data_IF_911645993346
#
_entry.id   IF_911645993346
#
_cell.length_a   1.000
_cell.length_b   1.000
_cell.length_c   1.000
_cell.angle_alpha   90.00
_cell.angle_beta   90.00
_cell.angle_gamma   90.00
#
_symmetry.space_group_name_H-M   'P 1'
#
loop_
_entity.id
_entity.type
_entity.pdbx_description
1 polymer ?
#
# COMPACT_ATOMS: atom_id res chain seq x y z
N UNK A 1 137.10 76.11 -18.88
CA UNK A 1 136.24 77.05 -18.01
C UNK A 1 135.80 77.77 -19.20
N UNK A 2 133.91 77.90 -19.32
CA UNK A 2 132.88 77.39 -18.08
C UNK A 2 131.96 76.73 -19.58
N UNK A 3 131.00 75.90 -19.02
CA UNK A 3 130.01 75.53 -19.77
C UNK A 3 128.75 76.75 -19.34
N UNK A 4 127.69 77.08 -20.11
CA UNK A 4 126.96 77.99 -20.63
C UNK A 4 125.79 78.00 -19.31
N UNK A 5 124.83 78.71 -18.59
CA UNK A 5 123.70 77.91 -17.73
C UNK A 5 122.36 77.70 -18.45
N UNK A 6 122.65 77.70 -19.81
CA UNK A 6 121.12 77.24 -20.41
C UNK A 6 121.05 75.65 -20.56
N UNK A 7 121.82 75.46 -20.73
CA UNK A 7 121.95 73.67 -20.60
C UNK A 7 121.68 73.04 -19.34
N UNK A 8 121.58 74.00 -17.77
CA UNK A 8 120.93 73.25 -16.82
C UNK A 8 119.39 73.40 -16.99
N UNK A 9 118.87 74.33 -17.30
CA UNK A 9 117.58 74.98 -17.53
C UNK A 9 117.10 74.03 -18.27
N UNK A 10 117.84 73.59 -19.52
CA UNK A 10 116.86 72.65 -20.72
C UNK A 10 116.58 71.34 -20.08
N UNK A 11 117.85 70.56 -19.48
CA UNK A 11 117.55 70.10 -18.21
C UNK A 11 116.76 69.56 -17.39
N UNK A 12 116.27 70.79 -16.48
CA UNK A 12 115.24 70.60 -15.53
C UNK A 12 114.03 70.59 -16.31
N UNK A 13 113.86 71.64 -17.43
CA UNK A 13 112.65 70.86 -17.64
C UNK A 13 112.00 70.09 -18.53
N UNK A 14 112.82 69.29 -19.04
CA UNK A 14 112.77 68.13 -19.58
C UNK A 14 112.45 66.55 -18.38
N UNK A 15 113.47 67.18 -17.60
CA UNK A 15 112.77 66.28 -16.19
C UNK A 15 111.99 66.52 -15.49
N UNK A 16 111.20 67.99 -15.51
CA UNK A 16 110.23 68.27 -15.19
C UNK A 16 109.19 67.71 -16.16
N UNK A 17 109.21 67.58 -17.17
CA UNK A 17 107.77 67.48 -18.20
C UNK A 17 107.98 66.05 -18.21
N UNK A 18 109.01 64.95 -17.95
CA UNK A 18 108.57 63.62 -17.33
C UNK A 18 108.65 62.85 -16.05
N UNK A 19 108.52 63.69 -15.28
CA UNK A 19 108.00 63.42 -13.93
C UNK A 19 106.07 63.90 -14.18
N UNK A 20 105.94 64.75 -14.42
CA UNK A 20 104.69 65.47 -15.10
C UNK A 20 104.06 64.28 -15.81
N UNK A 21 104.97 63.57 -16.99
CA UNK A 21 104.21 62.57 -17.95
C UNK A 21 104.16 61.22 -17.14
N UNK A 22 105.45 61.20 -15.98
CA UNK A 22 104.86 59.75 -15.41
C UNK A 22 103.54 59.94 -14.31
N UNK A 23 103.49 61.50 -13.99
CA UNK A 23 102.62 61.71 -13.13
C UNK A 23 100.91 61.16 -13.71
N UNK A 24 100.79 61.92 -14.87
CA UNK A 24 99.59 61.45 -15.66
C UNK A 24 99.40 60.41 -16.20
N UNK A 25 100.12 59.20 -16.17
CA UNK A 25 100.34 57.99 -16.43
C UNK A 25 99.79 57.27 -15.03
N UNK A 26 100.49 58.04 -13.86
CA UNK A 26 100.01 57.25 -12.41
C UNK A 26 98.47 58.04 -12.49
N UNK A 27 97.73 58.94 -12.58
CA UNK A 27 96.72 59.47 -12.67
C UNK A 27 96.05 58.42 -13.75
N UNK A 28 96.02 58.48 -15.02
CA UNK A 28 95.69 57.66 -15.97
C UNK A 28 95.02 56.24 -15.59
N UNK A 29 95.94 55.66 -14.88
CA UNK A 29 96.13 54.22 -13.81
C UNK A 29 95.63 54.33 -12.71
N UNK A 30 95.02 55.21 -12.25
CA UNK A 30 94.31 55.34 -11.09
C UNK A 30 92.73 55.81 -11.45
N UNK A 31 92.71 56.34 -12.43
CA UNK A 31 91.15 57.15 -12.94
C UNK A 31 90.85 55.52 -14.42
N UNK A 32 91.47 54.96 -14.21
CA UNK A 32 90.63 53.58 -14.48
C UNK A 32 90.43 52.60 -13.88
N UNK A 33 91.09 52.85 -12.97
CA UNK A 33 90.64 51.55 -11.58
C UNK A 33 89.44 51.95 -10.82
N UNK A 34 88.89 53.44 -10.66
CA UNK A 34 87.95 54.33 -10.39
C UNK A 34 86.92 53.91 -11.13
N UNK A 35 86.73 54.10 -12.52
CA UNK A 35 86.23 53.79 -13.45
C UNK A 35 85.44 52.46 -13.78
N UNK A 36 86.28 51.13 -13.35
CA UNK A 36 86.02 49.52 -13.06
C UNK A 36 85.27 49.58 -11.91
N UNK A 37 85.88 50.42 -11.05
CA UNK A 37 85.22 50.37 -9.58
C UNK A 37 83.97 50.61 -9.10
N UNK A 38 83.74 51.72 -10.34
CA UNK A 38 82.22 52.20 -10.32
C UNK A 38 81.15 51.40 -11.51
N UNK A 39 81.90 50.47 -12.33
CA UNK A 39 80.94 49.87 -13.23
C UNK A 39 80.39 48.38 -12.43
N UNK A 40 81.67 48.03 -11.88
CA UNK A 40 81.30 46.60 -10.62
C UNK A 40 80.13 46.86 -9.58
N UNK A 41 79.99 48.57 -8.88
CA UNK A 41 79.46 48.93 -8.14
C UNK A 41 77.87 49.50 -8.86
N UNK A 42 77.89 49.72 -9.66
CA UNK A 42 76.66 50.11 -10.88
C UNK A 42 75.89 48.62 -11.55
N UNK A 43 76.89 47.99 -11.58
CA UNK A 43 76.58 46.01 -12.33
C UNK A 43 75.80 45.84 -10.53
N UNK A 44 76.41 45.51 -9.43
CA UNK A 44 76.48 45.17 -8.04
C UNK A 44 74.69 45.75 -7.70
N UNK A 45 74.71 47.38 -7.89
CA UNK A 45 73.70 48.00 -7.75
C UNK A 45 72.52 47.26 -8.56
N UNK A 46 72.68 47.25 -10.07
CA UNK A 46 71.37 46.65 -11.03
C UNK A 46 71.02 45.05 -10.04
N UNK A 47 72.00 43.99 -10.03
CA UNK A 47 71.67 43.22 -9.00
C UNK A 47 70.75 42.91 -8.25
N UNK A 48 71.22 44.18 -7.33
CA UNK A 48 70.43 44.41 -6.32
C UNK A 48 69.04 44.88 -6.12
N UNK A 49 68.59 45.68 -7.68
CA UNK A 49 67.44 46.26 -7.91
C UNK A 49 66.82 45.04 -8.51
N UNK A 50 67.07 44.29 -9.06
CA UNK A 50 66.78 43.10 -9.74
C UNK A 50 66.08 41.86 -8.82
N UNK A 51 66.88 41.40 -7.72
CA UNK A 51 66.94 40.65 -6.72
C UNK A 51 65.93 41.84 -5.88
N UNK A 52 65.56 42.45 -5.55
CA UNK A 52 64.94 43.28 -4.96
C UNK A 52 63.07 43.09 -5.36
N UNK A 53 62.94 43.88 -6.49
CA UNK A 53 62.30 43.45 -7.81
C UNK A 53 61.44 42.10 -7.81
N UNK A 54 62.50 41.17 -7.39
CA UNK A 54 62.04 39.57 -7.66
C UNK A 54 61.60 39.20 -6.42
N UNK A 55 61.96 39.50 -5.12
CA UNK A 55 61.23 39.33 -3.79
C UNK A 55 60.17 40.05 -3.54
N UNK A 56 59.79 41.06 -4.05
CA UNK A 56 58.75 42.24 -4.18
C UNK A 56 57.43 41.08 -4.97
N UNK A 57 58.34 40.68 -6.03
CA UNK A 57 56.71 40.23 -7.05
C UNK A 57 56.39 38.57 -6.28
N UNK A 58 57.48 37.72 -5.52
CA UNK A 58 57.16 36.66 -5.27
C UNK A 58 56.28 36.71 -3.40
N UNK A 59 56.46 37.60 -2.85
CA UNK A 59 55.60 38.26 -1.80
C UNK A 59 54.14 38.83 -1.73
N UNK A 60 54.09 39.65 -3.33
CA UNK A 60 53.11 39.77 -3.63
C UNK A 60 52.07 38.47 -4.39
N UNK A 61 52.39 37.90 -4.85
CA UNK A 61 51.78 36.10 -5.32
C UNK A 61 51.37 35.28 -3.93
N UNK A 62 52.24 35.03 -2.92
CA UNK A 62 52.46 34.47 -1.25
C UNK A 62 50.57 34.68 -0.93
N UNK A 63 50.80 36.69 -0.65
CA UNK A 63 49.90 37.43 -0.36
C UNK A 63 48.70 37.46 -1.29
N UNK A 64 48.79 37.12 -2.59
CA UNK A 64 47.50 36.79 -3.38
C UNK A 64 46.86 35.16 -2.87
N UNK A 65 47.81 34.07 -3.03
CA UNK A 65 47.78 32.77 -2.53
C UNK A 65 47.04 32.88 -1.15
N UNK A 66 47.70 33.48 -0.39
CA UNK A 66 46.81 33.19 1.39
C UNK A 66 45.52 34.05 0.96
N UNK A 67 45.43 35.10 0.34
CA UNK A 67 43.74 35.74 0.40
C UNK A 67 43.59 34.87 -0.72
N UNK A 68 43.53 34.14 -1.45
CA UNK A 68 42.68 32.82 -1.85
C UNK A 68 42.22 31.90 -1.06
N UNK A 69 43.14 31.72 -0.16
CA UNK A 69 42.80 30.25 0.50
C UNK A 69 42.16 30.26 1.44
N UNK A 70 42.32 31.89 2.25
CA UNK A 70 41.61 32.99 3.18
C UNK A 70 39.59 32.56 2.67
N UNK A 71 40.02 32.75 1.57
CA UNK A 71 38.52 32.92 0.87
C UNK A 71 38.07 31.45 0.61
N UNK A 72 38.73 30.77 -0.06
CA UNK A 72 37.93 29.61 -0.18
C UNK A 72 37.97 28.27 1.03
N UNK A 73 38.45 29.17 2.21
CA UNK A 73 37.90 29.03 3.99
C UNK A 73 36.81 29.58 4.18
N UNK A 74 36.39 30.82 3.60
CA UNK A 74 35.49 31.08 4.21
C UNK A 74 33.91 30.59 3.39
N UNK A 75 34.28 30.89 2.07
CA UNK A 75 33.32 29.53 1.38
C UNK A 75 32.77 28.19 1.94
N UNK A 76 34.07 27.86 2.17
CA UNK A 76 33.43 26.14 2.54
C UNK A 76 33.43 26.09 4.10
N UNK A 77 33.23 27.30 5.05
CA UNK A 77 32.96 27.60 6.07
C UNK A 77 31.25 27.81 6.30
N UNK A 78 30.62 28.83 4.64
CA UNK A 78 29.60 29.18 4.70
C UNK A 78 28.52 27.53 4.30
N UNK A 79 29.08 26.96 3.48
CA UNK A 79 28.84 25.70 2.66
C UNK A 79 28.69 24.48 3.88
N UNK A 80 29.66 24.82 4.56
CA UNK A 80 28.92 24.10 5.83
C UNK A 80 28.08 24.37 6.78
N UNK A 81 27.67 25.60 6.92
CA UNK A 81 26.91 26.23 7.94
C UNK A 81 25.78 26.08 7.15
N UNK A 82 25.38 26.04 5.66
CA UNK A 82 24.22 25.82 5.00
C UNK A 82 23.97 24.66 4.83
N UNK A 83 24.97 23.56 5.02
CA UNK A 83 24.61 22.17 5.20
C UNK A 83 23.73 21.63 6.41
N UNK A 84 24.58 21.79 7.01
CA UNK A 84 24.08 22.18 8.71
C UNK A 84 22.41 22.66 9.16
N UNK A 85 22.60 24.16 8.50
CA UNK A 85 21.40 24.43 8.33
C UNK A 85 19.62 23.89 7.81
N UNK A 86 20.14 23.08 6.50
CA UNK A 86 19.64 22.24 6.23
C UNK A 86 19.19 20.79 6.91
N UNK A 87 20.40 20.40 7.49
CA UNK A 87 19.98 19.15 8.45
C UNK A 87 19.41 19.14 9.31
N UNK A 88 19.51 20.50 10.23
CA UNK A 88 18.58 20.98 11.00
C UNK A 88 17.39 21.05 10.63
N UNK A 89 16.68 21.97 9.70
CA UNK A 89 15.52 21.62 8.79
C UNK A 89 14.46 20.43 8.60
N UNK A 90 15.32 19.90 8.10
CA UNK A 90 15.12 18.54 7.61
C UNK A 90 14.74 17.56 8.73
N UNK A 91 15.62 17.94 9.89
CA UNK A 91 15.37 17.06 11.74
C UNK A 91 13.98 17.86 12.27
N UNK A 92 13.74 18.82 11.87
CA UNK A 92 12.22 19.36 12.11
C UNK A 92 11.23 19.09 11.20
N UNK A 93 11.51 18.93 10.30
CA UNK A 93 10.39 18.69 9.40
C UNK A 93 9.86 17.04 9.29
N UNK A 94 10.96 16.03 10.22
CA UNK A 94 11.03 14.93 10.07
C UNK A 94 10.54 14.81 11.62
N UNK A 95 10.54 15.63 12.55
CA UNK A 95 10.30 15.37 13.96
C UNK A 95 8.64 16.11 13.97
N UNK A 96 8.00 16.62 12.86
CA UNK A 96 6.81 17.06 12.84
C UNK A 96 5.99 15.76 12.45
N UNK A 97 6.58 15.06 11.29
CA UNK A 97 5.73 14.02 10.76
C UNK A 97 6.24 12.48 11.66
N UNK A 98 6.87 12.80 12.35
CA UNK A 98 7.11 11.75 13.34
C UNK A 98 5.68 11.51 14.16
N UNK A 99 5.59 12.91 15.01
CA UNK A 99 4.83 13.26 15.91
C UNK A 99 3.39 13.26 15.65
N UNK A 100 2.87 13.29 14.03
CA UNK A 100 2.08 13.11 13.39
C UNK A 100 1.28 11.91 13.10
N UNK A 101 2.72 10.97 13.08
CA UNK A 101 2.21 9.93 12.54
C UNK A 101 1.85 9.30 14.24
N UNK A 102 3.02 9.47 15.28
CA UNK A 102 2.19 8.69 16.49
C UNK A 102 0.84 9.16 17.09
N UNK A 103 1.05 10.53 17.01
CA UNK A 103 -1.07 10.77 17.08
C UNK A 103 -1.60 10.02 16.10
N UNK A 104 -1.87 9.57 15.18
CA UNK A 104 -2.40 8.68 14.20
C UNK A 104 -2.40 7.31 14.47
N UNK A 105 -1.28 6.93 14.89
CA UNK A 105 -1.21 5.58 15.70
C UNK A 105 -2.14 4.99 16.97
N UNK A 106 -2.25 6.48 17.89
CA UNK A 106 -2.65 6.49 19.37
C UNK A 106 -4.75 6.78 18.49
N UNK A 107 -4.58 7.53 17.75
CA UNK A 107 -6.07 7.92 17.20
C UNK A 107 -6.68 5.74 16.59
N UNK A 108 -6.02 5.40 16.06
CA UNK A 108 -5.90 3.97 15.46
C UNK A 108 -6.45 3.39 16.54
N UNK A 109 -5.02 3.19 17.75
CA UNK A 109 -5.58 2.16 18.50
C UNK A 109 -6.70 2.18 19.56
N UNK A 110 -7.14 3.66 20.10
CA UNK A 110 -8.20 4.29 20.28
C UNK A 110 -9.97 3.72 20.06
N UNK A 111 -9.33 3.49 18.13
CA UNK A 111 -10.56 2.89 17.44
C UNK A 111 -10.71 1.65 17.30
N UNK A 112 -9.61 0.59 17.72
CA UNK A 112 -9.56 -1.04 17.75
C UNK A 112 -10.05 -1.29 19.19
N UNK A 113 -9.67 -0.82 19.90
CA UNK A 113 -10.14 -0.90 21.63
C UNK A 113 -11.31 -0.90 21.63
N UNK A 114 -12.34 -0.04 21.08
CA UNK A 114 -13.96 0.51 21.37
C UNK A 114 -14.38 -0.71 20.15
N UNK A 115 -13.94 -1.23 19.01
CA UNK A 115 -14.25 -1.86 17.98
C UNK A 115 -14.24 -3.30 18.71
N UNK A 116 -13.34 -4.03 18.92
CA UNK A 116 -12.71 -5.21 20.31
C UNK A 116 -13.71 -5.10 21.81
N UNK A 117 -13.87 -3.97 22.14
CA UNK A 117 -14.73 -3.61 23.09
C UNK A 117 -16.54 -4.02 22.78
N UNK A 118 -16.70 -3.88 21.61
CA UNK A 118 -18.16 -3.22 20.95
C UNK A 118 -18.45 -4.80 20.37
N UNK A 119 -17.36 -5.63 19.99
CA UNK A 119 -17.58 -7.00 19.60
C UNK A 119 -17.18 -8.22 20.74
N UNK A 120 -17.09 -7.90 21.66
CA UNK A 120 -16.81 -9.01 22.95
C UNK A 120 -18.38 -8.73 23.53
N UNK A 121 -18.57 -7.61 24.03
CA UNK A 121 -19.57 -7.42 24.25
C UNK A 121 -20.89 -7.82 23.50
N UNK A 122 -20.76 -7.72 22.07
CA UNK A 122 -22.03 -8.61 21.22
C UNK A 122 -21.80 -9.98 21.31
N UNK A 123 -20.67 -10.77 21.81
CA UNK A 123 -20.30 -11.73 21.79
C UNK A 123 -20.42 -12.82 23.08
N UNK A 124 -20.52 -11.53 24.06
CA UNK A 124 -21.17 -12.33 25.50
C UNK A 124 -22.66 -12.12 25.22
N UNK A 125 -23.27 -11.44 24.49
CA UNK A 125 -24.80 -11.17 24.98
C UNK A 125 -25.21 -12.44 23.74
N UNK A 126 -24.40 -12.85 22.20
CA UNK A 126 -24.51 -14.06 21.57
C UNK A 126 -24.81 -15.42 22.20
N UNK A 127 -23.50 -15.30 23.63
CA UNK A 127 -23.52 -16.29 24.59
C UNK A 127 -24.50 -16.64 24.84
N UNK A 128 -24.99 -15.50 25.75
CA UNK A 128 -26.47 -15.66 26.93
C UNK A 128 -27.36 -16.05 25.49
N UNK A 129 -27.78 -15.70 25.13
CA UNK A 129 -28.84 -15.80 23.77
C UNK A 129 -29.09 -17.40 23.72
N UNK A 130 -27.26 -18.05 22.88
CA UNK A 130 -27.62 -19.31 22.83
C UNK A 130 -27.93 -20.06 24.12
N UNK A 131 -27.23 -19.60 25.33
CA UNK A 131 -27.89 -20.82 26.61
C UNK A 131 -29.34 -20.55 26.70
N UNK A 132 -30.04 -19.60 26.64
CA UNK A 132 -31.40 -19.04 26.35
C UNK A 132 -32.02 -20.06 25.44
N UNK A 133 -31.65 -20.46 24.58
CA UNK A 133 -31.73 -21.28 23.70
C UNK A 133 -32.16 -22.51 23.79
N UNK A 134 -30.39 -23.23 24.72
CA UNK A 134 -30.58 -24.76 24.88
C UNK A 134 -31.34 -24.83 26.42
N UNK A 135 -31.93 -23.87 26.91
CA UNK A 135 -32.39 -23.81 28.23
C UNK A 135 -33.82 -24.47 27.36
N UNK A 136 -34.55 -23.50 26.97
CA UNK A 136 -35.94 -23.61 25.51
C UNK A 136 -35.65 -24.65 24.81
N UNK A 137 -34.91 -25.37 24.52
CA UNK A 137 -34.91 -26.52 24.40
C UNK A 137 -35.06 -27.56 24.76
N UNK A 138 -34.34 -27.51 26.45
CA UNK A 138 -34.34 -28.66 27.55
C UNK A 138 -35.83 -28.82 27.60
N UNK A 139 -36.65 -27.22 27.98
CA UNK A 139 -37.79 -27.31 28.70
C UNK A 139 -38.88 -27.77 27.34
N UNK A 140 -38.91 -27.77 26.29
CA UNK A 140 -39.83 -27.98 24.99
C UNK A 140 -39.54 -29.76 25.00
N UNK A 141 -38.29 -30.65 25.42
CA UNK A 141 -37.79 -32.01 24.90
C UNK A 141 -38.90 -32.62 26.76
N UNK A 142 -38.65 -31.93 27.83
CA UNK A 142 -39.14 -32.34 28.88
C UNK A 142 -40.81 -32.19 28.55
N UNK A 143 -41.44 -31.23 28.11
CA UNK A 143 -42.81 -30.77 28.15
C UNK A 143 -43.04 -31.98 27.20
N UNK A 144 -42.79 -32.27 26.01
CA UNK A 144 -42.66 -33.30 24.80
C UNK A 144 -42.91 -34.72 26.17
N UNK A 145 -41.77 -35.09 26.48
CA UNK A 145 -41.98 -36.13 27.09
C UNK A 145 -43.16 -36.57 27.72
N UNK A 146 -43.71 -34.97 28.72
CA UNK A 146 -44.50 -35.06 29.61
C UNK A 146 -46.09 -35.14 28.83
N UNK A 147 -45.96 -35.04 28.16
CA UNK A 147 -47.54 -34.96 26.87
C UNK A 147 -47.40 -36.37 26.42
N UNK A 148 -46.21 -37.25 25.92
CA UNK A 148 -45.91 -38.46 25.96
C UNK A 148 -46.19 -39.55 26.76
N UNK A 149 -46.12 -39.39 27.86
CA UNK A 149 -46.63 -39.81 29.13
C UNK A 149 -48.40 -40.06 29.41
N UNK A 150 -48.63 -38.61 29.44
CA UNK A 150 -49.82 -38.25 29.36
C UNK A 150 -50.87 -39.06 28.93
N UNK A 151 -50.24 -39.09 27.60
CA UNK A 151 -50.85 -39.63 25.99
C UNK A 151 -51.38 -41.38 26.42
N UNK A 152 -49.95 -41.71 27.15
CA UNK A 152 -50.02 -43.23 27.53
C UNK A 152 -51.26 -43.65 28.51
N UNK A 153 -50.98 -42.70 29.60
CA UNK A 153 -52.30 -43.16 30.86
C UNK A 153 -53.67 -42.32 30.26
N UNK A 154 -53.96 -41.68 29.12
CA UNK A 154 -54.86 -41.75 28.64
C UNK A 154 -55.56 -42.84 27.88
N UNK A 155 -54.84 -42.82 26.98
CA UNK A 155 -54.76 -44.60 26.43
C UNK A 155 -54.71 -45.78 27.24
N UNK A 156 -54.60 -45.93 28.02
CA UNK A 156 -54.76 -47.17 29.29
C UNK A 156 -55.93 -47.01 29.96
N UNK A 157 -56.29 -45.21 30.09
CA UNK A 157 -57.89 -45.43 31.12
C UNK A 157 -58.76 -45.43 30.18
N UNK A 158 -59.14 -44.98 28.81
CA UNK A 158 -59.72 -45.63 27.42
C UNK A 158 -60.05 -47.36 27.42
N UNK A 159 -58.73 -47.83 27.48
CA UNK A 159 -59.12 -49.60 27.54
C UNK A 159 -59.22 -49.59 28.39
N UNK A 160 -59.04 -49.32 30.01
CA UNK A 160 -59.98 -49.60 31.35
C UNK A 160 -61.30 -49.33 31.33
N UNK A 161 -61.56 -47.70 30.66
CA UNK A 161 -63.26 -47.50 29.98
C UNK A 161 -64.06 -48.73 29.07
N UNK A 162 -63.21 -49.47 28.24
CA UNK A 162 -63.79 -50.21 27.09
C UNK A 162 -63.82 -51.52 28.12
N UNK A 163 -62.99 -51.82 29.06
CA UNK A 163 -63.05 -53.14 29.59
C UNK A 163 -64.41 -53.03 30.50
N UNK A 164 -64.27 -51.91 31.37
CA UNK A 164 -65.75 -51.38 32.60
C UNK A 164 -66.63 -51.31 31.42
N UNK A 165 -66.80 -50.90 30.20
CA UNK A 165 -67.92 -51.36 29.43
C UNK A 165 -68.71 -52.24 29.04
N UNK A 166 -67.47 -53.36 28.20
CA UNK A 166 -67.83 -54.92 28.04
C UNK A 166 -68.13 -55.59 28.85
N UNK A 167 -67.79 -55.52 30.66
CA UNK A 167 -68.44 -56.09 31.97
C UNK A 167 -69.59 -55.25 32.16
N UNK A 168 -70.07 -53.80 32.42
CA UNK A 168 -71.62 -53.99 32.13
C UNK A 168 -72.07 -54.15 30.64
N UNK A 169 -71.92 -54.35 29.17
CA UNK A 169 -72.83 -55.37 28.51
C UNK A 169 -72.79 -56.31 28.95
N UNK A 170 -72.09 -57.54 29.47
CA UNK A 170 -72.04 -58.78 29.96
C UNK A 170 -72.82 -58.91 30.91
N UNK A 171 -72.81 -57.72 32.28
CA UNK A 171 -73.98 -58.06 33.23
C UNK A 171 -75.44 -57.44 32.60
N UNK A 172 -75.65 -56.62 31.34
CA UNK A 172 -76.51 -56.62 30.93
C UNK A 172 -77.18 -57.92 30.39
N UNK A 173 -76.49 -58.29 29.25
CA UNK A 173 -76.94 -59.74 28.69
C UNK A 173 -77.20 -60.83 30.15
N UNK A 174 -76.24 -61.24 30.71
CA UNK A 174 -76.31 -62.00 31.71
C UNK A 174 -77.98 -61.87 32.66
N UNK A 175 -78.55 -60.73 32.63
CA UNK A 175 -79.63 -60.34 33.27
C UNK A 175 -81.10 -60.38 32.25
N UNK A 176 -80.72 -60.23 30.84
CA UNK A 176 -81.69 -60.47 29.69
C UNK A 176 -81.73 -61.97 29.57
N UNK A 177 -80.79 -62.91 29.94
CA UNK A 177 -80.74 -64.18 29.62
C UNK A 177 -81.45 -65.30 30.89
N UNK A 178 -81.85 -64.01 32.44
CA UNK A 178 -82.78 -64.80 33.06
C UNK A 178 -83.71 -63.96 33.27
N UNK A 179 -84.38 -64.07 33.13
CA UNK A 179 -86.10 -63.73 33.46
C UNK A 179 -87.05 -64.60 34.29
N UNK A 180 -87.36 -63.89 34.87
CA UNK A 180 -88.02 -64.86 36.51
C UNK A 180 -87.35 -65.76 37.75
N UNK A 181 -87.78 -65.82 38.79
CA UNK A 181 -88.03 -65.02 39.45
C UNK A 181 -87.13 -64.78 41.16
N UNK A 182 -87.53 -64.18 42.41
CA UNK A 182 -88.99 -63.84 43.33
C UNK A 182 -88.53 -62.53 43.69
N UNK A 183 -89.70 -61.82 43.95
CA UNK A 183 -90.54 -61.32 45.47
C UNK A 183 -88.80 -60.57 46.63
N UNK A 184 -89.44 -59.69 46.92
CA UNK A 184 -90.51 -58.37 47.13
C UNK A 184 -90.24 -57.19 47.74
N UNK A 185 -90.57 -56.01 47.30
CA UNK A 185 -92.27 -55.75 47.42
C UNK A 185 -92.69 -54.66 46.40
N UNK A 186 -93.69 -54.28 46.31
CA UNK A 186 -95.19 -53.88 46.54
C UNK A 186 -95.12 -53.05 47.79
N UNK A 187 -95.69 -51.79 46.05
CA UNK A 187 -97.17 -51.22 46.69
C UNK A 187 -97.16 -50.48 45.27
N UNK A 188 -97.92 -50.86 45.07
CA UNK A 188 -99.50 -50.11 44.15
C UNK A 188 -99.12 -49.09 42.89
N UNK A 189 -99.54 -48.94 41.97
CA UNK A 189 -100.72 -49.31 41.31
C UNK A 189 -100.59 -48.50 39.52
N UNK A 190 -101.41 -49.30 38.64
CA UNK A 190 -102.88 -49.82 38.46
C UNK A 190 -102.89 -50.77 37.66
N UNK A 191 -104.39 -51.11 37.27
CA UNK A 191 -105.11 -51.68 36.69
C UNK A 191 -104.96 -50.99 35.20
N UNK A 192 -105.21 -51.82 33.64
CA UNK A 192 -105.81 -52.60 33.64
C UNK A 192 -105.13 -52.97 31.92
N UNK A 193 -104.93 -53.87 31.42
CA UNK A 193 -105.90 -54.61 31.15
C UNK A 193 -106.33 -54.83 29.57
N UNK A 194 -105.68 -55.47 28.76
CA UNK A 194 -105.93 -55.55 27.12
C UNK A 194 -107.17 -55.36 26.57
N UNK A 195 -107.57 -54.78 25.39
CA UNK A 195 -108.48 -55.25 24.63
C UNK A 195 -107.74 -54.91 23.29
N UNK A 196 -107.40 -56.08 22.64
CA UNK A 196 -106.55 -56.10 21.30
C UNK A 196 -107.15 -55.68 19.70
N UNK A 197 -108.65 -55.23 20.15
CA UNK A 197 -109.36 -54.89 18.80
C UNK A 197 -108.36 -53.59 18.76
N UNK A 198 -108.59 -52.74 19.55
CA UNK A 198 -108.57 -51.31 19.36
C UNK A 198 -106.98 -50.86 18.96
N UNK A 199 -106.05 -52.12 19.05
CA UNK A 199 -104.70 -51.87 18.48
C UNK A 199 -105.02 -51.61 17.17
N UNK A 200 -105.47 -52.85 16.48
CA UNK A 200 -106.07 -53.27 15.39
C UNK A 200 -106.77 -51.62 14.40
N UNK A 201 -107.63 -51.58 15.01
CA UNK A 201 -107.99 -49.77 14.63
C UNK A 201 -107.54 -48.70 14.65
N UNK A 202 -106.39 -48.86 15.93
CA UNK A 202 -104.88 -48.15 15.55
C UNK A 202 -103.91 -47.69 14.16
N UNK A 203 -103.67 -49.45 13.85
CA UNK A 203 -103.08 -49.39 12.81
C UNK A 203 -103.77 -49.17 11.49
N UNK A 204 -105.39 -49.40 11.73
CA UNK A 204 -105.54 -49.18 10.14
C UNK A 204 -106.24 -47.99 10.24
N UNK A 205 -106.83 -46.79 11.39
CA UNK A 205 -106.50 -45.60 11.43
C UNK A 205 -104.96 -44.61 10.58
N UNK A 206 -103.99 -45.82 11.27
CA UNK A 206 -102.77 -45.02 10.59
C UNK A 206 -102.63 -45.14 9.02
N UNK A 207 -102.93 -46.17 9.05
CA UNK A 207 -103.09 -47.03 7.55
C UNK A 207 -104.29 -45.87 6.28
N UNK A 208 -105.34 -45.59 7.21
CA UNK A 208 -105.73 -44.56 6.41
C UNK A 208 -105.43 -43.49 6.50
N UNK A 209 -104.78 -43.12 6.63
CA UNK A 209 -104.29 -41.77 7.71
C UNK A 209 -103.14 -41.56 6.74
N UNK A 210 -101.78 -42.71 5.96
CA UNK A 210 -101.45 -42.50 4.87
C UNK A 210 -101.78 -42.80 3.65
N UNK A 211 -102.75 -43.71 3.39
CA UNK A 211 -103.29 -43.53 2.51
C UNK A 211 -104.56 -42.48 1.79
N UNK A 212 -104.73 -41.94 2.87
CA UNK A 212 -105.48 -40.41 2.35
C UNK A 212 -104.15 -39.62 2.00
N UNK A 213 -102.99 -39.16 1.91
CA UNK A 213 -101.96 -38.30 1.71
C UNK A 213 -101.51 -39.36 0.07
N UNK A 214 -102.72 -40.33 -0.67
CA UNK A 214 -102.66 -39.90 -1.70
C UNK A 214 -102.85 -39.09 -2.42
N UNK A 215 -101.90 -37.47 -2.22
CA UNK A 215 -102.27 -36.49 -2.93
C UNK A 215 -102.19 -36.54 -4.37
N UNK A 216 -102.76 -35.40 -5.24
CA UNK A 216 -102.98 -35.76 -6.65
C UNK A 216 -101.03 -35.20 -7.69
N UNK A 217 -101.00 -36.00 -8.52
CA UNK A 217 -99.57 -36.05 -8.91
C UNK A 217 -99.24 -34.53 -9.58
N UNK A 218 -99.76 -33.36 -9.41
CA UNK A 218 -99.37 -32.18 -10.10
C UNK A 218 -98.56 -30.94 -9.19
N UNK A 219 -99.08 -30.91 -7.58
CA UNK A 219 -98.73 -30.08 -6.71
C UNK A 219 -97.28 -30.28 -5.96
N UNK A 220 -97.37 -32.02 -5.85
CA UNK A 220 -95.92 -32.25 -5.32
C UNK A 220 -94.53 -31.97 -6.01
N UNK A 221 -94.74 -31.66 -7.43
CA UNK A 221 -93.69 -31.41 -8.29
C UNK A 221 -93.26 -30.23 -8.35
N UNK A 222 -94.31 -28.89 -7.98
CA UNK A 222 -93.44 -27.65 -7.39
C UNK A 222 -92.94 -27.50 -6.46
N UNK A 223 -93.40 -28.06 -5.31
CA UNK A 223 -92.92 -28.55 -4.15
C UNK A 223 -91.12 -29.37 -3.89
N UNK A 224 -91.10 -30.09 -5.06
CA UNK A 224 -90.02 -30.80 -5.14
C UNK A 224 -88.64 -29.91 -5.79
N UNK A 225 -89.61 -29.33 -6.91
CA UNK A 225 -88.39 -28.42 -8.12
C UNK A 225 -88.08 -27.36 -7.26
N UNK A 226 -89.00 -26.85 -6.22
CA UNK A 226 -88.40 -25.32 -5.24
C UNK A 226 -87.27 -26.28 -4.40
N UNK A 227 -87.50 -27.36 -3.50
CA UNK A 227 -86.34 -27.49 -2.95
C UNK A 227 -85.54 -28.45 -3.79
N UNK A 228 -85.37 -28.93 -4.92
CA UNK A 228 -84.39 -29.84 -5.88
C UNK A 228 -83.80 -28.14 -6.21
N UNK A 229 -84.22 -27.02 -6.75
CA UNK A 229 -83.38 -26.12 -7.22
C UNK A 229 -82.83 -25.04 -6.32
N UNK A 230 -82.94 -25.36 -4.67
CA UNK A 230 -82.34 -25.40 -3.88
C UNK A 230 -81.24 -25.76 -3.44
N UNK A 231 -81.24 -26.89 -3.17
CA UNK A 231 -80.58 -28.31 -3.16
C UNK A 231 -78.90 -27.88 -4.15
N UNK A 232 -79.59 -27.64 -5.37
CA UNK A 232 -79.16 -27.32 -6.42
C UNK A 232 -78.55 -26.21 -6.66
N UNK A 233 -78.88 -25.23 -6.45
CA UNK A 233 -78.16 -23.94 -5.84
C UNK A 233 -77.50 -23.82 -4.75
N UNK A 234 -77.18 -24.46 -3.43
CA UNK A 234 -76.70 -24.59 -2.68
C UNK A 234 -75.42 -25.45 -3.74
N UNK A 235 -75.63 -26.59 -3.95
CA UNK A 235 -74.86 -27.43 -4.16
C UNK A 235 -73.62 -26.75 -5.47
N UNK A 236 -74.33 -25.83 -6.45
CA UNK A 236 -73.53 -24.81 -7.14
C UNK A 236 -72.75 -23.98 -6.79
N UNK A 237 -73.21 -23.31 -6.04
CA UNK A 237 -72.55 -22.62 -4.49
C UNK A 237 -71.22 -23.15 -3.77
N UNK A 238 -71.15 -24.48 -3.60
CA UNK A 238 -70.75 -25.15 -2.95
C UNK A 238 -69.68 -24.93 -3.69
N UNK A 239 -69.93 -26.13 -5.36
CA UNK A 239 -68.67 -26.24 -6.16
C UNK A 239 -67.58 -24.86 -6.75
N UNK A 240 -68.91 -24.16 -6.73
CA UNK A 240 -67.95 -22.41 -7.10
C UNK A 240 -66.60 -22.60 -6.01
N UNK A 241 -67.12 -22.34 -4.61
CA UNK A 241 -66.59 -22.48 -3.72
C UNK A 241 -65.21 -23.37 -3.49
N UNK A 242 -65.18 -24.51 -3.81
CA UNK A 242 -64.96 -26.07 -3.76
C UNK A 242 -63.70 -25.21 -4.71
N UNK A 243 -64.09 -25.12 -6.04
CA UNK A 243 -63.31 -24.48 -6.93
C UNK A 243 -62.48 -23.25 -7.00
N UNK A 244 -62.86 -22.13 -5.83
CA UNK A 244 -62.45 -21.22 -5.61
C UNK A 244 -60.93 -21.44 -4.55
N UNK A 245 -61.21 -22.38 -3.63
CA UNK A 245 -60.20 -22.57 -2.66
C UNK A 245 -59.37 -23.31 -3.65
N UNK A 246 -59.53 -24.33 -4.53
CA UNK A 246 -58.12 -24.91 -5.02
C UNK A 246 -57.90 -23.95 -5.71
N UNK A 247 -58.47 -22.77 -6.65
CA UNK A 247 -57.63 -21.66 -7.28
C UNK A 247 -56.44 -21.42 -6.78
N UNK A 248 -57.20 -20.66 -5.21
CA UNK A 248 -55.97 -20.21 -4.30
C UNK A 248 -54.98 -21.54 -3.76
N UNK A 249 -54.94 -22.14 -3.76
CA UNK A 249 -54.78 -23.37 -3.08
C UNK A 249 -53.41 -23.63 -4.80
N UNK A 250 -53.51 -23.21 -5.76
CA UNK A 250 -52.97 -23.37 -7.12
C UNK A 250 -51.98 -22.01 -7.39
N UNK A 251 -52.45 -21.18 -6.71
CA UNK A 251 -52.07 -19.52 -6.78
C UNK A 251 -50.71 -19.64 -5.51
N UNK A 252 -51.14 -20.02 -4.36
CA UNK A 252 -50.16 -20.53 -3.62
C UNK A 252 -49.12 -21.22 -3.62
N UNK A 253 -49.48 -22.52 -3.90
CA UNK A 253 -48.45 -23.51 -4.84
C UNK A 253 -47.56 -22.42 -6.06
N UNK A 254 -48.12 -22.14 -6.92
CA UNK A 254 -46.94 -21.43 -8.00
C UNK A 254 -46.50 -20.29 -7.23
N UNK A 255 -47.10 -19.67 -6.51
CA UNK A 255 -45.94 -18.24 -5.60
C UNK A 255 -45.33 -19.02 -4.89
N UNK A 256 -45.23 -20.24 -4.34
CA UNK A 256 -44.27 -20.79 -3.71
C UNK A 256 -42.93 -21.26 -4.60
N UNK A 257 -43.88 -22.03 -5.22
CA UNK A 257 -42.41 -22.32 -6.48
C UNK A 257 -41.54 -21.48 -7.06
N UNK A 258 -42.26 -20.32 -7.66
CA UNK A 258 -41.52 -19.30 -7.79
C UNK A 258 -40.70 -18.70 -7.30
N UNK A 259 -41.07 -18.69 -6.17
CA UNK A 259 -40.04 -18.06 -4.80
C UNK A 259 -39.05 -18.73 -4.65
N UNK A 260 -39.21 -19.76 -4.31
CA UNK A 260 -38.02 -21.34 -4.90
C UNK A 260 -36.92 -21.47 -6.04
N UNK A 261 -37.64 -20.84 -7.23
CA UNK A 261 -36.94 -20.62 -8.25
C UNK A 261 -36.08 -19.53 -8.20
N UNK A 262 -36.60 -18.37 -7.70
CA UNK A 262 -35.91 -16.98 -7.39
C UNK A 262 -35.08 -16.80 -6.62
N UNK A 263 -34.93 -17.73 -5.56
CA UNK A 263 -33.98 -18.23 -4.60
C UNK A 263 -32.81 -18.84 -5.06
N UNK A 264 -32.83 -19.65 -5.60
CA UNK A 264 -32.17 -20.69 -6.42
C UNK A 264 -31.32 -19.77 -7.66
N UNK A 265 -32.12 -18.86 -8.29
CA UNK A 265 -31.61 -18.19 -9.06
C UNK A 265 -30.24 -17.32 -8.55
N UNK A 266 -30.62 -16.49 -7.42
CA UNK A 266 -30.00 -15.47 -6.59
C UNK A 266 -28.90 -15.91 -5.85
N UNK A 267 -28.93 -17.43 -5.30
CA UNK A 267 -27.82 -18.02 -5.02
C UNK A 267 -26.98 -18.61 -5.87
N UNK A 268 -27.56 -19.32 -6.95
CA UNK A 268 -26.82 -19.34 -8.25
C UNK A 268 -25.95 -18.44 -8.46
N UNK A 269 -25.95 -17.17 -8.63
CA UNK A 269 -25.18 -15.82 -8.82
C UNK A 269 -24.14 -15.59 -8.05
N UNK A 270 -24.59 -15.58 -6.85
CA UNK A 270 -23.91 -15.10 -5.63
C UNK A 270 -22.66 -16.12 -5.22
N UNK A 271 -22.77 -17.74 -6.02
CA UNK A 271 -22.33 -18.58 -5.90
C UNK A 271 -21.20 -18.74 -7.04
N UNK A 272 -21.71 -17.92 -8.12
CA UNK A 272 -20.98 -17.69 -9.76
C UNK A 272 -20.13 -16.78 -8.82
N UNK A 273 -20.63 -15.64 -8.34
CA UNK A 273 -19.71 -14.30 -8.10
C UNK A 273 -18.33 -14.59 -6.76
N UNK A 274 -18.79 -15.61 -5.95
CA UNK A 274 -17.82 -15.79 -5.01
C UNK A 274 -17.34 -16.58 -5.42
N UNK A 275 -17.46 -17.65 -6.55
CA UNK A 275 -16.49 -18.25 -7.37
C UNK A 275 -15.47 -17.07 -8.24
N UNK A 276 -16.07 -16.10 -9.16
CA UNK A 276 -14.90 -14.89 -9.82
C UNK A 276 -14.30 -14.30 -8.48
N UNK A 277 -14.61 -13.81 -6.76
CA UNK A 277 -13.75 -13.33 -6.47
C UNK A 277 -12.72 -14.01 -6.02
N UNK A 278 -12.85 -15.97 -5.64
CA UNK A 278 -11.54 -16.17 -5.38
C UNK A 278 -10.36 -16.42 -6.24
N UNK A 279 -11.28 -16.59 -7.21
CA UNK A 279 -10.46 -16.36 -8.62
C UNK A 279 -9.46 -15.20 -8.98
N UNK A 280 -10.38 -14.31 -8.28
CA UNK A 280 -9.14 -13.01 -8.61
C UNK A 280 -8.38 -12.57 -7.22
N UNK A 281 -8.51 -13.20 -5.88
CA UNK A 281 -8.09 -12.94 -4.81
C UNK A 281 -7.02 -14.29 -5.08
N UNK A 282 -7.12 -15.57 -5.85
CA UNK A 282 -5.77 -16.17 -5.87
C UNK A 282 -4.86 -15.40 -6.99
N UNK A 283 -5.71 -14.89 -8.17
CA UNK A 283 -4.57 -14.56 -9.20
C UNK A 283 -3.57 -13.25 -8.81
N UNK A 284 -4.12 -12.55 -7.55
CA UNK A 284 -3.21 -11.29 -7.12
C UNK A 284 -2.30 -12.15 -6.17
N UNK A 285 -2.79 -12.72 -5.08
CA UNK A 285 -1.63 -13.36 -4.25
C UNK A 285 -0.76 -14.18 -5.12
N UNK A 286 -0.90 -14.35 -6.19
CA UNK A 286 0.44 -15.25 -6.98
C UNK A 286 1.03 -14.28 -7.90
N UNK A 287 0.33 -12.94 -8.21
CA UNK A 287 1.29 -11.85 -8.60
C UNK A 287 2.14 -11.53 -7.42
N UNK A 288 1.60 -11.38 -6.17
CA UNK A 288 2.30 -10.46 -4.95
C UNK A 288 3.63 -11.42 -4.46
N UNK A 289 2.89 -12.92 -4.38
CA UNK A 289 4.10 -14.02 -4.24
C UNK A 289 5.42 -13.85 -5.16
N UNK A 290 4.85 -13.93 -6.36
CA UNK A 290 5.93 -13.62 -7.91
C UNK A 290 6.93 -12.43 -7.42
N UNK A 291 5.75 -11.26 -6.89
CA UNK A 291 6.79 -9.93 -6.56
C UNK A 291 7.37 -10.26 -5.38
N UNK A 292 6.92 -10.71 -4.24
CA UNK A 292 7.81 -10.91 -3.28
C UNK A 292 9.28 -11.83 -3.53
N UNK A 293 9.01 -13.12 -4.55
CA UNK A 293 10.02 -14.08 -4.63
C UNK A 293 11.03 -13.32 -5.47
N UNK A 294 10.80 -12.39 -6.54
CA UNK A 294 11.61 -11.89 -7.56
C UNK A 294 12.36 -10.51 -6.64
N UNK A 295 11.74 -10.01 -5.46
CA UNK A 295 12.88 -8.87 -4.44
C UNK A 295 13.75 -9.63 -3.79
N UNK A 296 13.05 -10.83 -3.11
CA UNK A 296 13.94 -11.32 -2.37
C UNK A 296 15.35 -11.93 -2.71
N UNK A 297 14.95 -12.55 -4.31
CA UNK A 297 15.84 -12.98 -5.08
C UNK A 297 17.12 -11.78 -5.17
N UNK A 298 16.37 -10.64 -5.34
CA UNK A 298 17.58 -9.34 -5.69
C UNK A 298 18.10 -8.31 -4.09
N UNK A 299 17.74 -9.12 -2.83
CA UNK A 299 18.14 -8.84 -1.66
C UNK A 299 19.01 -9.87 -1.95
N UNK A 300 19.17 -11.09 -1.75
CA UNK A 300 20.31 -12.37 -1.63
C UNK A 300 20.83 -11.59 -2.88
N UNK A 301 21.17 -11.46 -4.00
CA UNK A 301 22.06 -11.22 -4.69
C UNK A 301 22.55 -9.83 -4.56
N UNK A 302 22.10 -8.75 -3.78
CA UNK A 302 22.94 -8.03 -3.11
C UNK A 302 23.37 -8.16 -2.28
N UNK A 303 22.79 -8.97 -1.02
CA UNK A 303 23.60 -9.38 0.28
C UNK A 303 25.29 -9.89 -0.15
N UNK A 304 25.11 -10.89 -1.57
CA UNK A 304 26.08 -11.62 -1.66
C UNK A 304 27.11 -10.66 -2.53
N UNK A 305 27.14 -9.76 -2.88
CA UNK A 305 27.50 -8.68 -3.51
C UNK A 305 28.25 -8.30 -2.56
N UNK A 306 27.37 -7.56 -1.77
CA UNK A 306 27.99 -6.85 -0.67
C UNK A 306 28.66 -7.69 0.69
N UNK A 307 28.72 -8.58 0.83
CA UNK A 307 29.87 -9.95 1.48
C UNK A 307 31.30 -9.96 0.20
N UNK A 308 31.02 -9.85 -0.62
CA UNK A 308 31.84 -10.36 -1.50
C UNK A 308 32.91 -9.14 -1.80
N UNK A 309 32.12 -7.84 -1.85
CA UNK A 309 32.88 -6.52 -1.69
C UNK A 309 33.64 -6.18 -0.27
N UNK A 310 33.06 -6.25 0.68
CA UNK A 310 33.64 -6.71 2.07
C UNK A 310 34.87 -7.44 2.47
N UNK A 311 34.95 -8.45 1.61
CA UNK A 311 36.31 -9.63 1.08
C UNK A 311 37.41 -9.02 0.81
N UNK A 312 37.01 -8.31 -0.78
CA UNK A 312 37.85 -7.34 -1.50
C UNK A 312 38.14 -6.08 -1.14
N UNK A 313 37.48 -5.63 0.05
CA UNK A 313 37.98 -4.57 0.97
C UNK A 313 38.90 -5.24 1.71
N UNK A 314 38.49 -5.87 2.76
CA UNK A 314 39.72 -6.85 3.60
C UNK A 314 41.09 -6.81 3.27
N UNK A 315 41.05 -7.51 1.85
CA UNK A 315 42.09 -8.26 1.18
C UNK A 315 43.21 -7.25 0.69
N UNK A 316 42.40 -6.39 0.02
CA UNK A 316 43.19 -4.57 -0.90
C UNK A 316 43.57 -4.29 0.80
N UNK A 317 43.06 -4.12 1.75
CA UNK A 317 43.17 -3.44 2.97
C UNK A 317 44.70 -4.44 3.93
N UNK A 318 44.70 -5.40 3.75
CA UNK A 318 45.78 -6.33 3.97
C UNK A 318 47.13 -6.01 2.82
N UNK A 319 47.08 -6.06 1.80
CA UNK A 319 47.67 -6.03 0.88
C UNK A 319 48.44 -4.09 1.40
N UNK A 320 47.65 -3.66 1.73
CA UNK A 320 48.03 -1.91 1.65
C UNK A 320 49.16 -2.19 3.19
N UNK A 321 48.32 -2.75 4.28
CA UNK A 321 49.60 -3.03 5.49
C UNK A 321 50.78 -4.08 5.14
N UNK A 322 50.64 -5.01 4.44
CA UNK A 322 51.88 -5.71 3.29
C UNK A 322 52.60 -4.83 3.42
N UNK A 323 52.21 -4.21 2.19
CA UNK A 323 53.24 -2.82 1.79
C UNK A 323 53.75 -1.92 2.72
N UNK A 324 53.33 -1.63 3.45
CA UNK A 324 53.62 -0.59 4.55
C UNK A 324 54.12 -1.18 5.38
N UNK A 325 54.54 -2.47 5.91
CA UNK A 325 55.25 -3.06 6.48
C UNK A 325 56.68 -3.14 5.91
N UNK A 326 56.71 -3.64 4.93
CA UNK A 326 57.57 -4.31 3.65
C UNK A 326 58.58 -2.90 3.44
N UNK A 327 57.86 -1.48 3.26
CA UNK A 327 58.63 -0.15 3.28
C UNK A 327 59.24 -0.04 4.36
N UNK A 328 58.60 -0.21 5.88
CA UNK A 328 59.34 0.05 6.91
C UNK A 328 60.16 -0.79 7.31
N UNK A 329 60.66 -1.97 6.91
CA UNK A 329 61.35 -3.16 6.85
C UNK A 329 62.81 -2.68 5.74
N UNK A 330 62.13 -2.22 4.58
CA UNK A 330 62.81 -2.03 3.74
C UNK A 330 64.10 -0.54 4.10
N UNK A 331 63.57 0.32 4.66
CA UNK A 331 63.87 1.23 5.31
C UNK A 331 64.62 0.84 6.23
N UNK A 332 64.49 0.44 7.34
CA UNK A 332 65.11 -0.37 8.54
C UNK A 332 66.42 -1.13 8.02
N UNK A 333 66.33 -1.56 7.29
CA UNK A 333 67.76 -2.53 7.13
C UNK A 333 68.13 -1.65 6.19
N UNK A 334 67.98 -0.49 5.44
CA UNK A 334 68.65 0.52 4.91
C UNK A 334 69.46 1.23 5.95
N UNK A 335 69.03 1.54 6.94
CA UNK A 335 69.55 2.27 8.09
C UNK A 335 70.67 1.51 8.81
N UNK A 336 70.12 0.25 9.01
CA UNK A 336 71.39 -1.04 9.56
C UNK A 336 72.05 -0.83 8.62
N UNK A 337 72.01 -0.97 7.73
CA UNK A 337 72.83 -1.32 6.39
C UNK A 337 73.87 -0.51 6.55
N UNK A 338 73.76 0.80 6.46
CA UNK A 338 74.22 1.73 6.76
C UNK A 338 75.04 1.98 7.92
N UNK A 339 75.31 1.83 9.08
CA UNK A 339 75.77 1.40 10.10
C UNK A 339 77.20 0.87 10.28
N UNK A 340 77.16 -0.82 9.47
CA UNK A 340 78.05 -1.60 9.08
C UNK A 340 78.86 -1.60 8.06
N UNK A 341 78.40 -0.56 6.97
CA UNK A 341 78.96 -0.17 5.69
C UNK A 341 79.21 1.46 5.05
N UNK A 342 80.05 2.74 5.58
CA UNK A 342 79.83 3.18 4.86
C UNK A 342 79.90 3.52 3.57
N UNK A 343 79.98 2.87 2.24
CA UNK A 343 80.06 3.04 1.20
C UNK A 343 79.02 2.59 -0.02
N UNK A 344 77.71 2.51 0.56
CA UNK A 344 76.79 2.31 -0.40
C UNK A 344 75.98 3.97 -0.78
N UNK A 345 75.81 3.97 -1.87
CA UNK A 345 75.06 4.88 -2.53
C UNK A 345 73.86 5.07 -2.45
N UNK A 346 73.62 7.14 -2.36
CA UNK A 346 72.17 7.36 -2.07
C UNK A 346 71.20 6.96 -3.80
N UNK A 347 71.41 6.01 -4.66
CA UNK A 347 70.77 5.27 -5.37
C UNK A 347 69.87 4.77 -5.02
N UNK A 348 70.50 3.91 -4.11
CA UNK A 348 69.45 2.85 -3.33
C UNK A 348 68.56 3.16 -2.61
N UNK A 349 68.59 3.87 -2.23
CA UNK A 349 67.38 4.86 -1.03
C UNK A 349 66.32 5.41 -2.05
N UNK A 350 66.80 6.21 -2.92
CA UNK A 350 66.40 6.30 -4.19
C UNK A 350 65.40 5.67 -4.53
N UNK A 351 66.02 4.18 -5.27
CA UNK A 351 64.62 3.21 -5.96
C UNK A 351 64.11 2.99 -4.84
N UNK A 352 64.25 2.74 -3.83
CA UNK A 352 63.16 2.20 -2.59
C UNK A 352 61.81 3.27 -2.45
N UNK A 353 62.17 4.52 -2.63
CA UNK A 353 61.32 5.89 -2.48
C UNK A 353 60.59 5.79 -3.85
N UNK A 354 61.56 5.60 -5.01
CA UNK A 354 60.29 5.75 -6.39
C UNK A 354 59.83 4.28 -6.67
N UNK A 355 59.59 3.46 -5.48
CA UNK A 355 59.24 1.91 -6.03
C UNK A 355 57.82 2.39 -5.49
N UNK A 356 58.02 2.90 -3.96
CA UNK A 356 56.78 3.29 -3.13
C UNK A 356 55.73 4.47 -3.41
N UNK A 357 56.79 5.32 -4.03
CA UNK A 357 55.60 6.20 -5.06
C UNK A 357 55.03 5.43 -6.53
N UNK A 358 55.78 4.96 -7.18
CA UNK A 358 55.21 4.11 -8.01
C UNK A 358 54.11 3.14 -7.67
N UNK A 359 54.10 2.66 -6.56
CA UNK A 359 53.10 1.78 -6.10
C UNK A 359 51.85 2.12 -5.41
N UNK A 360 51.98 2.95 -4.54
CA UNK A 360 51.11 4.36 -4.20
C UNK A 360 50.36 4.75 -5.43
N UNK A 361 51.11 5.22 -6.39
CA UNK A 361 50.22 5.87 -7.97
C UNK A 361 49.33 4.78 -8.07
N UNK A 362 49.70 3.35 -8.63
CA UNK A 362 49.27 2.35 -8.49
C UNK A 362 47.83 2.46 -7.76
N UNK A 363 48.09 2.07 -6.79
CA UNK A 363 47.09 1.98 -5.80
C UNK A 363 45.72 3.12 -5.91
N UNK A 364 45.98 3.84 -6.10
CA UNK A 364 45.05 5.35 -6.36
C UNK A 364 44.72 4.72 -7.68
N UNK A 365 45.05 4.56 -8.56
CA UNK A 365 44.48 4.50 -9.83
C UNK A 365 43.74 3.44 -10.11
N UNK A 366 43.55 2.13 -9.37
CA UNK A 366 42.79 1.24 -8.93
C UNK A 366 41.67 1.70 -8.35
N UNK A 367 41.85 2.58 -7.11
CA UNK A 367 40.94 2.49 -6.39
C UNK A 367 39.97 3.79 -7.43
N UNK A 368 40.23 4.88 -8.27
CA UNK A 368 39.91 5.80 -9.15
C UNK A 368 39.12 4.70 -10.05
N UNK A 369 39.57 3.54 -10.78
CA UNK A 369 38.74 2.79 -11.46
C UNK A 369 37.65 1.96 -10.91
N UNK A 370 37.98 1.58 -9.20
CA UNK A 370 36.98 1.48 -9.09
C UNK A 370 35.44 2.42 -8.73
N UNK A 371 35.49 3.20 -8.25
CA UNK A 371 34.50 4.43 -7.92
C UNK A 371 34.19 4.70 -9.49
N UNK A 372 35.24 4.31 -10.48
CA UNK A 372 34.51 4.93 -11.46
C UNK A 372 33.77 3.46 -12.36
N UNK A 373 33.93 2.39 -12.04
CA UNK A 373 33.46 1.08 -12.05
C UNK A 373 31.76 1.11 -11.63
N UNK A 374 31.99 1.99 -10.27
CA UNK A 374 30.92 2.19 -9.39
C UNK A 374 29.57 3.34 -9.88
N UNK A 375 30.14 3.91 -10.26
CA UNK A 375 29.73 5.41 -10.96
C UNK A 375 29.05 4.95 -11.79
N UNK A 376 29.53 3.93 -12.93
CA UNK A 376 28.69 3.60 -14.48
C UNK A 376 27.75 2.74 -13.82
N UNK A 377 27.99 1.83 -12.87
CA UNK A 377 26.90 0.98 -12.36
C UNK A 377 25.96 1.68 -11.54
N UNK A 378 25.59 3.01 -10.90
CA UNK A 378 24.69 3.56 -10.52
C UNK A 378 24.26 4.61 -11.75
N UNK A 379 24.77 5.10 -13.03
CA UNK A 379 24.15 5.45 -14.24
C UNK A 379 23.61 4.26 -14.30
N UNK A 380 23.76 3.66 -14.69
CA UNK A 380 23.21 2.16 -15.23
C UNK A 380 21.78 2.04 -14.60
N UNK A 381 21.98 1.85 -13.04
CA UNK A 381 20.81 1.55 -12.33
C UNK A 381 19.47 2.63 -12.38
N UNK A 382 19.97 4.00 -12.72
CA UNK A 382 19.48 5.19 -12.51
C UNK A 382 18.56 5.49 -14.18
N UNK A 383 19.09 4.98 -15.17
CA UNK A 383 18.44 4.40 -16.20
C UNK A 383 17.72 3.63 -16.69
N UNK A 384 18.02 2.93 -15.95
CA UNK A 384 16.93 1.46 -15.92
C UNK A 384 15.74 1.66 -15.11
N UNK A 385 15.81 2.76 -14.05
CA UNK A 385 14.54 3.25 -13.21
C UNK A 385 13.74 4.30 -13.95
N UNK A 386 14.26 5.21 -14.80
CA UNK A 386 13.71 5.76 -15.83
C UNK A 386 12.93 5.30 -16.63
N UNK A 387 13.29 4.20 -17.10
CA UNK A 387 12.80 3.46 -18.41
C UNK A 387 11.39 2.42 -17.72
N UNK A 388 11.37 2.37 -16.12
CA UNK A 388 10.31 1.64 -15.74
C UNK A 388 9.65 3.38 -15.62
N UNK A 389 9.88 4.13 -14.70
CA UNK A 389 9.30 5.49 -14.76
C UNK A 389 8.60 5.88 -16.09
N UNK A 390 8.89 5.36 -17.24
CA UNK A 390 8.39 5.60 -18.67
C UNK A 390 7.24 4.63 -18.74
N UNK A 391 7.56 3.58 -18.62
CA UNK A 391 6.58 2.35 -18.49
C UNK A 391 5.07 2.62 -17.50
N UNK A 392 5.51 2.97 -16.58
CA UNK A 392 4.09 3.39 -15.36
C UNK A 392 3.33 4.33 -16.15
N UNK A 393 4.46 5.54 -16.61
CA UNK A 393 3.47 6.81 -17.14
C UNK A 393 2.78 6.53 -18.17
N UNK A 394 2.96 5.24 -19.11
CA UNK A 394 2.37 4.86 -20.37
C UNK A 394 0.97 4.47 -19.66
N UNK A 395 1.30 3.29 -18.80
CA UNK A 395 0.05 2.38 -18.05
C UNK A 395 -1.37 3.38 -17.49
N UNK A 396 -0.61 4.45 -16.45
CA UNK A 396 -1.23 5.61 -15.94
C UNK A 396 -1.89 6.27 -16.95
N UNK A 397 -1.52 6.52 -18.15
CA UNK A 397 -2.24 7.41 -19.41
C UNK A 397 -3.46 6.32 -20.00
N UNK A 398 -2.95 5.23 -19.90
CA UNK A 398 -4.23 4.43 -20.88
C UNK A 398 -5.34 3.88 -19.49
N UNK A 399 -4.46 3.80 -18.46
CA UNK A 399 -6.04 4.28 -17.26
C UNK A 399 -6.70 5.05 -16.96
N UNK A 400 -5.96 6.52 -16.97
CA UNK A 400 -6.69 7.62 -16.84
C UNK A 400 -7.87 7.97 -18.08
N UNK A 401 -7.11 7.19 -19.46
CA UNK A 401 -8.08 7.61 -20.75
C UNK A 401 -9.21 6.55 -20.64
N UNK A 402 -8.90 5.18 -20.12
CA UNK A 402 -10.21 4.13 -20.17
C UNK A 402 -11.02 4.56 -19.21
N UNK A 403 -10.86 5.17 -17.84
CA UNK A 403 -11.78 5.94 -17.01
C UNK A 403 -12.29 7.06 -17.36
N UNK A 404 -11.85 7.80 -18.34
CA UNK A 404 -12.54 9.23 -19.28
C UNK A 404 -13.24 9.10 -19.81
N UNK A 405 -13.16 7.32 -20.56
CA UNK A 405 -14.04 6.98 -21.68
C UNK A 405 -15.24 6.23 -21.09
N UNK A 406 -15.12 5.64 -20.13
CA UNK A 406 -16.21 4.75 -19.07
C UNK A 406 -17.08 6.25 -18.65
N UNK A 407 -16.80 7.05 -18.36
CA UNK A 407 -17.74 8.47 -18.33
C UNK A 407 -18.74 8.71 -17.09
N UNK A 408 -18.50 7.72 -15.78
CA UNK A 408 -18.85 7.49 -14.82
C UNK A 408 -18.32 8.84 -13.94
N UNK A 409 -19.52 9.41 -13.30
CA UNK A 409 -19.39 10.96 -12.80
C UNK A 409 -18.72 10.35 -11.45
N UNK A 410 -18.77 9.38 -10.83
CA UNK A 410 -17.96 9.52 -9.40
C UNK A 410 -16.47 9.34 -9.76
N UNK A 411 -15.93 8.85 -10.73
CA UNK A 411 -14.28 8.20 -10.59
C UNK A 411 -13.53 8.92 -11.59
N UNK A 412 -13.10 9.89 -10.52
CA UNK A 412 -11.70 10.98 -10.94
C UNK A 412 -10.88 9.99 -11.32
N UNK A 413 -10.10 10.65 -12.73
CA UNK A 413 -9.55 10.53 -13.48
C UNK A 413 -7.60 10.82 -13.02
N UNK A 414 -7.79 11.64 -12.13
CA UNK A 414 -6.65 12.24 -11.16
C UNK A 414 -5.95 13.13 -12.13
N UNK A 415 -4.67 13.12 -11.33
CA UNK A 415 -3.62 14.18 -11.73
C UNK A 415 -3.11 14.03 -13.36
N UNK A 416 -3.02 15.15 -13.73
CA UNK A 416 -2.43 15.16 -15.40
C UNK A 416 -1.21 14.83 -15.52
N UNK A 417 -0.82 13.75 -16.38
CA UNK A 417 0.61 12.77 -16.67
C UNK A 417 2.09 14.07 -16.00
N UNK A 418 1.77 15.34 -16.64
CA UNK A 418 2.97 16.48 -16.11
C UNK A 418 3.36 16.42 -14.70
N UNK A 419 2.53 16.04 -13.67
CA UNK A 419 3.05 16.37 -12.31
C UNK A 419 3.92 14.71 -12.14
N UNK A 420 4.04 14.36 -12.61
CA UNK A 420 4.74 12.88 -12.65
C UNK A 420 6.00 13.21 -13.43
N UNK A 421 6.50 14.25 -14.20
CA UNK A 421 7.46 13.77 -15.16
C UNK A 421 8.66 14.29 -14.28
N UNK A 422 9.80 13.41 -14.44
CA UNK A 422 11.35 13.43 -13.99
C UNK A 422 11.68 14.98 -14.53
N UNK A 423 12.32 16.34 -14.07
CA UNK A 423 12.92 17.13 -14.13
C UNK A 423 14.51 17.33 -13.97
N UNK A 424 14.72 15.91 -14.25
CA UNK A 424 16.88 16.12 -14.07
C UNK A 424 17.52 15.63 -15.42
N UNK A 425 18.19 16.72 -15.69
CA UNK A 425 18.61 17.07 -17.09
C UNK A 425 19.57 15.79 -17.37
N UNK A 426 20.06 14.90 -16.49
CA UNK A 426 21.48 14.29 -16.59
C UNK A 426 20.73 12.70 -16.80
N UNK A 427 19.34 12.67 -16.43
CA UNK A 427 18.97 11.35 -16.51
C UNK A 427 17.68 11.25 -17.91
N UNK A 428 17.19 12.50 -18.33
CA UNK A 428 16.49 12.30 -19.51
C UNK A 428 17.26 12.40 -21.05
N UNK A 429 16.69 11.58 -21.73
CA UNK A 429 17.06 11.84 -23.01
C UNK A 429 16.66 13.43 -24.18
N UNK A 430 17.22 14.15 -25.07
CA UNK A 430 16.14 14.95 -25.58
C UNK A 430 14.64 14.81 -26.13
N UNK A 431 14.60 13.64 -26.46
CA UNK A 431 13.35 13.17 -26.79
C UNK A 431 12.20 12.72 -25.36
N UNK A 432 13.15 12.26 -24.34
CA UNK A 432 12.43 12.18 -22.79
C UNK A 432 11.66 13.93 -22.38
N UNK A 433 12.33 14.64 -22.82
CA UNK A 433 12.86 16.15 -22.20
C UNK A 433 11.18 17.01 -23.18
N UNK A 434 11.69 16.82 -24.72
CA UNK A 434 10.45 17.35 -25.49
C UNK A 434 8.97 16.91 -25.31
N UNK A 435 8.94 15.15 -24.51
CA UNK A 435 7.36 14.54 -24.50
C UNK A 435 7.15 15.51 -22.75
N UNK A 436 8.33 15.32 -22.17
CA UNK A 436 7.82 16.08 -21.10
C UNK A 436 7.17 17.72 -21.36
N UNK A 437 7.77 18.72 -22.18
CA UNK A 437 7.01 19.88 -22.49
C UNK A 437 5.80 19.80 -23.23
N UNK A 438 5.52 18.46 -24.49
CA UNK A 438 4.24 18.41 -25.04
C UNK A 438 3.55 17.71 -23.78
N UNK A 439 3.54 17.11 -22.97
CA UNK A 439 3.03 16.86 -21.76
C UNK A 439 2.18 17.64 -21.13
N UNK A 440 3.08 18.47 -20.31
CA UNK A 440 2.80 20.13 -19.61
C UNK A 440 1.99 20.59 -20.81
N UNK A 441 1.98 21.01 -22.09
CA UNK A 441 1.61 22.00 -23.25
C UNK A 441 -0.15 20.87 -23.29
N UNK A 442 -0.04 19.76 -23.45
CA UNK A 442 -1.27 19.24 -24.02
C UNK A 442 -2.15 18.94 -22.46
N UNK A 443 -1.63 19.66 -20.96
CA UNK A 443 -2.59 19.41 -20.06
C UNK A 443 -2.86 20.88 -19.67
N UNK A 444 -2.22 21.90 -19.96
CA UNK A 444 -2.80 23.53 -20.39
C UNK A 444 -3.72 23.47 -21.55
N UNK A 445 -3.80 22.49 -22.37
CA UNK A 445 -4.71 22.87 -23.54
C UNK A 445 -6.06 21.92 -22.90
N UNK A 446 -6.08 20.93 -22.18
CA UNK A 446 -6.99 19.99 -21.34
C UNK A 446 -7.63 21.24 -20.41
N UNK A 447 -6.97 22.26 -19.90
CA UNK A 447 -7.43 23.39 -18.57
C UNK A 447 -8.28 23.72 -19.41
N UNK A 448 -7.73 25.11 -20.76
CA UNK A 448 -8.72 25.58 -21.29
C UNK A 448 -9.73 25.09 -21.66
N UNK A 449 -9.70 23.55 -22.62
CA UNK A 449 -11.10 23.46 -23.10
C UNK A 449 -11.83 22.93 -21.66
N UNK A 450 -11.62 22.57 -20.57
CA UNK A 450 -12.41 22.64 -19.64
C UNK A 450 -13.52 23.62 -18.78
N UNK A 451 -12.42 24.78 -19.41
CA UNK A 451 -13.01 26.31 -18.97
C UNK A 451 -13.83 26.97 -19.99
N UNK A 452 -13.71 26.25 -21.07
CA UNK A 452 -14.27 26.42 -22.07
C UNK A 452 -15.74 25.84 -22.23
N UNK A 453 -15.53 25.06 -21.88
CA UNK A 453 -17.03 24.08 -22.00
C UNK A 453 -17.71 24.28 -20.43
N UNK A 454 -16.94 24.83 -19.60
CA UNK A 454 -17.60 25.52 -18.58
C UNK A 454 -18.31 27.21 -18.95
N UNK A 455 -17.69 27.90 -19.35
CA UNK A 455 -18.69 28.95 -20.12
C UNK A 455 -19.57 28.56 -21.36
N UNK A 456 -19.48 27.63 -21.71
CA UNK A 456 -20.77 27.37 -22.86
C UNK A 456 -21.97 26.58 -21.95
N UNK A 457 -21.66 25.75 -20.64
CA UNK A 457 -22.82 24.93 -20.14
C UNK A 457 -23.42 26.63 -19.66
N UNK A 458 -22.78 27.25 -18.75
CA UNK A 458 -23.26 28.48 -18.22
C UNK A 458 -23.76 29.73 -19.50
N UNK A 459 -23.62 29.87 -20.51
CA UNK A 459 -24.40 30.59 -21.40
C UNK A 459 -25.85 29.75 -21.68
N UNK A 460 -25.19 28.33 -22.58
CA UNK A 460 -26.77 27.19 -22.74
C UNK A 460 -27.65 27.56 -21.51
N UNK A 461 -27.65 27.95 -20.51
CA UNK A 461 -28.05 27.87 -19.06
C UNK A 461 -29.37 29.63 -19.19
N UNK A 462 -28.05 30.10 -19.32
CA UNK A 462 -28.79 31.80 -19.63
C UNK A 462 -29.66 32.01 -20.89
N UNK A 463 -29.44 30.73 -22.43
CA UNK A 463 -30.46 31.02 -23.37
C UNK A 463 -31.35 30.07 -22.67
N UNK A 464 -31.43 29.17 -22.26
CA UNK A 464 -32.81 28.20 -22.06
C UNK A 464 -33.43 29.51 -20.95
N UNK A 465 -33.05 29.89 -20.25
CA UNK A 465 -33.56 30.86 -19.08
C UNK A 465 -34.45 31.86 -19.35
N UNK A 466 -34.26 32.39 -20.98
CA UNK A 466 -34.57 33.43 -21.60
C UNK A 466 -35.20 32.87 -22.68
N UNK A 467 -35.72 31.77 -22.30
CA UNK A 467 -37.02 31.61 -23.55
C UNK A 467 -38.57 31.60 -23.15
N UNK A 468 -38.75 32.05 -21.89
CA UNK A 468 -39.92 31.65 -20.51
C UNK A 468 -40.14 33.30 -20.32
N UNK A 469 -40.47 34.16 -20.90
CA UNK A 469 -40.87 35.44 -20.73
C UNK A 469 -41.73 36.11 -21.94
#
# INVERSE_FOLDING_TARGET
MAKGPEYSSLGTFHEQVQCLTNENVQLQDRNEKLYSKVEELQEKLGQLALSKADLSSRLICSEEEKLKISKDFVDFQIDTNKKREQHEAENFELKNLILGLENRILEIELHDERTTGERDALQERLQTLENDHKELANEYLALKSNYLVLGKEHEQELSKSEELSRELLNLVKSKQEHPHHVQTKSLESQTEAEEPSAEVERVQTLIHRFSARRAKPKDVVAASEHEDQKLEKSLLRNQGHITEEMEKMREMYSSQQQKLEERMITMGKELQEAKKAIRNTQHKLAEESAILLSSHGQLQEVESENSRLQLQLKELNEEYRSHLVQYITDLAEYTDSKSSAATKEPAQMKRFVDSMLKDIRASYKSREEQLARAARGYKKRMQNLVKKHEGLLVAYRMQREQIRSLGSPDLDPGPPEHHFSITDAELLTNTSQELNRLREDKASLEGQLYELQMKVKLSEKMISGTSFQ
#
